data_IF_281167498688
#
_entry.id   IF_281167498688
#
_cell.length_a   1.000
_cell.length_b   1.000
_cell.length_c   1.000
_cell.angle_alpha   90.00
_cell.angle_beta   90.00
_cell.angle_gamma   90.00
#
_symmetry.space_group_name_H-M   'P 1'
#
loop_
_entity.id
_entity.type
_entity.pdbx_description
1 polymer ?
#
# COMPACT_ATOMS: atom_id res chain seq x y z
N UNK A 1 20.87 -21.29 12.44
CA UNK A 1 21.30 -21.88 10.95
C UNK A 1 22.16 -21.52 10.71
N UNK A 2 22.76 -22.49 9.20
CA UNK A 2 24.43 -21.88 8.66
C UNK A 2 24.00 -20.95 7.44
N UNK A 3 25.00 -20.11 7.10
CA UNK A 3 24.61 -19.33 6.23
C UNK A 3 24.01 -20.24 4.47
N UNK A 4 24.88 -20.96 4.63
CA UNK A 4 24.04 -21.88 3.19
C UNK A 4 22.79 -22.32 3.22
N UNK A 5 22.61 -22.81 4.65
CA UNK A 5 21.11 -23.36 4.92
C UNK A 5 20.11 -21.88 5.00
N UNK A 6 20.22 -20.80 5.09
CA UNK A 6 19.46 -19.86 5.17
C UNK A 6 19.30 -19.44 3.85
N UNK A 7 20.16 -19.62 2.74
CA UNK A 7 20.01 -19.44 1.46
C UNK A 7 18.94 -20.57 0.91
N UNK A 8 19.32 -21.74 0.90
CA UNK A 8 18.46 -23.03 0.56
C UNK A 8 16.93 -22.51 1.45
N UNK A 9 16.70 -21.98 2.49
CA UNK A 9 14.93 -21.66 3.26
C UNK A 9 14.95 -19.99 2.45
N UNK A 10 16.08 -19.73 1.60
CA UNK A 10 15.49 -18.11 1.20
C UNK A 10 14.79 -18.40 -0.52
N UNK A 11 15.61 -19.87 -0.95
CA UNK A 11 15.07 -19.98 -2.73
C UNK A 11 13.68 -20.80 -2.21
N UNK A 12 13.42 -21.59 -1.16
CA UNK A 12 12.41 -22.46 -0.48
C UNK A 12 10.99 -21.70 -0.58
N UNK A 13 11.57 -20.30 -0.11
CA UNK A 13 10.52 -19.22 0.13
C UNK A 13 10.04 -18.62 -1.35
N UNK A 14 11.06 -18.49 -1.76
CA UNK A 14 11.04 -17.42 -3.35
C UNK A 14 9.95 -18.20 -4.33
N UNK A 15 10.39 -19.54 -4.24
CA UNK A 15 9.94 -20.46 -4.87
C UNK A 15 8.22 -20.49 -4.96
N UNK A 16 7.67 -20.21 -3.07
CA UNK A 16 6.81 -20.26 -3.22
C UNK A 16 5.80 -19.15 -3.36
N UNK A 17 6.55 -17.38 -3.32
CA UNK A 17 6.11 -16.39 -3.68
C UNK A 17 5.64 -16.78 -5.14
N UNK A 18 6.73 -17.28 -6.24
CA UNK A 18 7.03 -17.17 -7.30
C UNK A 18 5.38 -17.94 -7.86
N UNK A 19 5.29 -19.21 -7.23
CA UNK A 19 3.95 -20.02 -7.76
C UNK A 19 3.05 -19.37 -7.05
N UNK A 20 2.88 -18.62 -5.88
CA UNK A 20 1.37 -17.85 -5.57
C UNK A 20 1.45 -16.58 -6.30
N UNK A 21 2.57 -15.71 -6.84
CA UNK A 21 2.21 -15.09 -7.82
C UNK A 21 1.68 -15.27 -9.18
N UNK A 22 2.49 -16.55 -9.73
CA UNK A 22 1.51 -17.04 -10.56
C UNK A 22 0.02 -17.04 -10.77
N UNK A 23 -0.63 -18.24 -9.56
CA UNK A 23 -1.78 -18.47 -9.31
C UNK A 23 -2.73 -17.34 -8.66
N UNK A 24 -2.10 -16.86 -8.14
CA UNK A 24 -2.83 -15.31 -7.36
C UNK A 24 -3.53 -15.69 -6.36
N UNK A 25 -2.62 -16.43 -5.94
CA UNK A 25 -2.47 -16.45 -4.56
C UNK A 25 -2.29 -15.64 -3.00
N UNK A 26 -1.72 -15.94 -2.12
CA UNK A 26 -1.33 -15.19 -1.04
C UNK A 26 -0.10 -14.03 -1.23
N UNK A 27 -0.46 -13.77 -0.27
CA UNK A 27 0.88 -12.71 -0.61
C UNK A 27 2.01 -12.73 -0.40
N UNK A 28 3.63 -12.26 -0.76
CA UNK A 28 4.88 -12.94 0.10
C UNK A 28 4.82 -12.66 1.55
N UNK A 29 4.33 -11.61 2.21
CA UNK A 29 4.27 -11.83 3.75
C UNK A 29 3.76 -12.43 4.64
N UNK A 30 2.22 -12.82 3.99
CA UNK A 30 1.33 -14.17 4.11
C UNK A 30 2.50 -15.44 4.19
N UNK A 31 3.12 -15.96 3.33
CA UNK A 31 3.26 -16.87 2.44
C UNK A 31 5.20 -17.02 3.75
N UNK A 32 5.65 -15.86 4.07
CA UNK A 32 6.94 -15.62 5.01
C UNK A 32 6.25 -16.29 6.48
N UNK A 33 4.68 -15.96 6.54
CA UNK A 33 4.56 -15.46 8.12
C UNK A 33 4.11 -17.15 8.19
N UNK A 34 4.27 -17.69 7.41
CA UNK A 34 3.10 -19.26 6.98
C UNK A 34 4.62 -20.02 7.39
N UNK A 35 5.54 -19.81 6.67
CA UNK A 35 6.91 -20.75 6.41
C UNK A 35 7.83 -20.66 7.67
N UNK A 36 7.82 -19.41 8.23
CA UNK A 36 8.85 -19.31 9.64
C UNK A 36 7.62 -19.80 10.77
N UNK A 37 5.65 -19.95 10.51
CA UNK A 37 5.77 -20.62 11.51
C UNK A 37 5.62 -22.03 11.62
N UNK A 38 5.90 -22.80 10.45
CA UNK A 38 6.03 -23.64 10.72
C UNK A 38 7.98 -24.55 10.85
N UNK A 39 8.70 -23.30 10.79
CA UNK A 39 10.01 -23.74 10.83
C UNK A 39 10.53 -23.15 12.23
N UNK A 40 9.89 -23.51 13.20
CA UNK A 40 10.35 -23.18 14.69
C UNK A 40 11.62 -23.33 15.20
N UNK A 41 12.46 -23.80 14.66
CA UNK A 41 13.91 -23.81 15.11
C UNK A 41 14.29 -22.67 14.38
N UNK A 42 14.16 -21.84 13.40
CA UNK A 42 14.30 -20.69 12.76
C UNK A 42 14.16 -19.72 14.38
N UNK A 43 15.32 -19.34 14.61
CA UNK A 43 15.64 -17.41 15.73
C UNK A 43 15.17 -16.69 14.85
N UNK A 44 15.21 -15.42 15.69
CA UNK A 44 14.90 -13.99 15.07
C UNK A 44 16.06 -13.87 13.95
N UNK A 45 16.99 -14.11 14.36
CA UNK A 45 18.19 -13.86 13.14
C UNK A 45 18.14 -14.44 12.21
N UNK A 46 18.26 -15.34 12.21
CA UNK A 46 18.14 -16.37 11.16
C UNK A 46 16.82 -16.32 9.96
N UNK A 47 15.53 -15.64 10.98
CA UNK A 47 14.17 -15.61 9.87
C UNK A 47 15.12 -14.39 9.06
N UNK A 48 15.28 -13.47 10.34
CA UNK A 48 15.82 -12.01 9.15
C UNK A 48 16.75 -12.23 8.28
N UNK A 49 17.42 -12.70 8.48
CA UNK A 49 18.27 -13.14 7.20
C UNK A 49 17.72 -13.69 5.63
N UNK A 50 17.15 -15.15 6.04
CA UNK A 50 16.08 -15.33 5.01
C UNK A 50 15.62 -14.31 4.32
N UNK A 51 14.88 -13.48 5.41
CA UNK A 51 14.05 -12.90 4.18
C UNK A 51 14.88 -11.54 3.58
N UNK A 52 15.91 -11.43 4.34
CA UNK A 52 16.68 -10.20 3.53
C UNK A 52 17.14 -10.68 1.95
N UNK A 53 17.19 -12.22 2.35
CA UNK A 53 17.72 -12.88 0.77
C UNK A 53 16.77 -13.31 0.18
N UNK A 54 15.83 -13.54 0.45
CA UNK A 54 14.24 -13.70 -0.41
C UNK A 54 13.36 -12.08 -0.93
N UNK A 55 13.51 -11.20 -0.19
CA UNK A 55 13.58 -9.64 -0.87
C UNK A 55 14.46 -9.38 -1.84
N UNK A 56 15.31 -9.72 -1.15
CA UNK A 56 16.83 -9.30 -2.13
C UNK A 56 16.36 -9.68 -3.88
N UNK A 57 16.56 -11.02 -3.62
CA UNK A 57 15.70 -11.66 -4.75
C UNK A 57 14.59 -10.75 -6.00
N UNK A 58 13.38 -10.83 -5.00
CA UNK A 58 12.33 -10.42 -5.51
C UNK A 58 12.37 -9.11 -5.71
N UNK A 59 13.03 -8.15 -5.35
CA UNK A 59 13.89 -6.74 -5.73
C UNK A 59 14.53 -6.98 -7.28
N UNK A 60 15.70 -7.80 -6.85
CA UNK A 60 16.32 -7.56 -8.59
C UNK A 60 15.70 -8.34 -9.59
N UNK A 61 15.03 -8.52 -9.64
CA UNK A 61 13.88 -9.21 -11.01
C UNK A 61 12.79 -8.79 -10.93
N UNK A 62 12.56 -7.47 -11.80
CA UNK A 62 10.71 -7.21 -12.39
C UNK A 62 10.14 -8.10 -12.89
N UNK A 63 10.43 -8.83 -13.91
CA UNK A 63 10.03 -10.09 -14.14
C UNK A 63 9.93 -11.70 -13.43
N UNK A 64 8.96 -11.87 -13.09
CA UNK A 64 9.08 -13.06 -12.39
C UNK A 64 9.92 -14.47 -12.77
N UNK A 65 10.37 -14.58 -11.82
CA UNK A 65 11.36 -15.55 -12.10
C UNK A 65 11.20 -16.88 -12.63
N UNK A 66 11.61 -17.69 -13.39
CA UNK A 66 11.38 -19.33 -13.47
C UNK A 66 11.19 -19.73 -12.40
N UNK A 67 12.42 -19.64 -11.62
CA UNK A 67 12.45 -20.28 -10.49
C UNK A 67 13.38 -20.07 -9.71
N UNK A 68 13.39 -19.66 -8.07
CA UNK A 68 14.13 -19.32 -7.27
C UNK A 68 15.49 -19.08 -7.26
N UNK A 69 16.19 -20.70 -7.69
CA UNK A 69 17.46 -21.24 -7.59
C UNK A 69 17.81 -20.57 -9.13
N UNK A 70 16.95 -19.79 -10.74
CA UNK A 70 17.58 -19.27 -11.29
C UNK A 70 17.66 -17.58 -11.13
N UNK A 71 16.59 -17.59 -10.35
CA UNK A 71 17.32 -15.89 -9.48
C UNK A 71 18.46 -15.70 -8.69
N UNK A 72 18.67 -16.79 -7.85
CA UNK A 72 19.63 -16.52 -6.60
C UNK A 72 21.39 -16.99 -7.79
N UNK A 73 21.35 -17.99 -8.46
CA UNK A 73 22.43 -17.74 -9.40
C UNK A 73 22.60 -16.81 -10.10
N UNK A 74 21.62 -15.95 -10.70
CA UNK A 74 21.78 -14.93 -11.73
C UNK A 74 22.48 -13.51 -10.35
N UNK A 75 21.99 -14.03 -9.28
CA UNK A 75 22.86 -13.06 -8.07
C UNK A 75 24.16 -13.04 -7.99
N UNK A 76 24.46 -14.60 -7.52
CA UNK A 76 25.92 -15.12 -7.62
C UNK A 76 26.54 -14.70 -8.21
N UNK A 77 26.03 -14.45 -9.84
CA UNK A 77 27.22 -14.29 -10.62
C UNK A 77 27.99 -12.84 -9.98
N UNK A 78 27.14 -12.10 -9.60
CA UNK A 78 27.43 -10.23 -8.92
C UNK A 78 28.19 -10.16 -7.94
N UNK A 79 27.86 -11.54 -6.84
CA UNK A 79 28.01 -11.44 -5.45
C UNK A 79 28.84 -12.92 -5.06
N UNK A 80 30.24 -13.09 -4.60
CA UNK A 80 31.36 -13.92 -4.77
C UNK A 80 31.02 -14.44 -3.39
N UNK A 81 30.47 -13.34 -2.24
CA UNK A 81 29.93 -14.09 -0.82
C UNK A 81 28.86 -14.99 -1.00
N UNK A 82 27.47 -15.05 -1.66
CA UNK A 82 26.49 -15.52 -2.25
C UNK A 82 27.08 -16.51 -2.80
N UNK A 83 27.88 -16.62 -4.01
CA UNK A 83 28.30 -17.44 -4.50
C UNK A 83 29.25 -18.51 -4.05
N UNK A 84 29.54 -18.16 -2.89
CA UNK A 84 30.33 -19.33 -2.08
C UNK A 84 29.33 -20.02 -1.36
N UNK A 85 28.39 -19.50 -0.84
CA UNK A 85 26.49 -20.25 -0.30
C UNK A 85 26.45 -21.43 -0.89
N UNK A 86 26.57 -21.55 -2.60
CA UNK A 86 25.94 -22.70 -3.22
C UNK A 86 27.19 -23.83 -3.05
N UNK A 87 27.16 -24.09 -1.75
CA UNK A 87 28.24 -25.55 -1.60
C UNK A 87 28.07 -26.87 -1.08
N UNK A 88 26.38 -27.10 -1.39
CA UNK A 88 26.26 -28.39 -1.48
C UNK A 88 26.62 -29.16 0.14
N UNK A 89 26.44 -28.81 1.18
CA UNK A 89 26.73 -28.84 2.57
C UNK A 89 25.37 -29.62 2.70
N UNK A 90 25.23 -30.23 4.01
CA UNK A 90 24.07 -30.48 4.18
C UNK A 90 22.92 -29.36 4.52
N UNK A 91 21.84 -29.79 4.29
CA UNK A 91 20.81 -28.40 4.67
C UNK A 91 21.04 -27.00 3.44
N UNK A 92 22.45 -26.86 2.79
CA UNK A 92 22.74 -26.00 1.82
C UNK A 92 22.18 -26.33 0.21
N UNK A 93 22.45 -25.22 -0.56
CA UNK A 93 21.88 -25.13 -1.75
C UNK A 93 22.86 -26.30 -2.87
N UNK A 94 22.73 -27.08 -3.51
CA UNK A 94 23.62 -27.78 -4.37
C UNK A 94 24.56 -26.75 -5.14
N UNK A 95 25.91 -27.33 -5.35
CA UNK A 95 26.45 -26.53 -6.11
C UNK A 95 25.89 -25.36 -7.95
N UNK A 96 26.37 -24.65 -8.25
CA UNK A 96 26.40 -24.18 -9.21
C UNK A 96 27.20 -25.05 -10.62
N UNK A 97 25.92 -25.45 -11.22
CA UNK A 97 26.60 -25.95 -12.26
C UNK A 97 26.95 -25.71 -13.57
N UNK A 98 27.64 -25.87 -14.29
CA UNK A 98 28.42 -25.31 -15.32
C UNK A 98 26.90 -24.95 -16.69
N UNK A 99 26.32 -24.04 -17.20
CA UNK A 99 25.31 -23.63 -18.12
C UNK A 99 23.96 -23.78 -17.30
N UNK A 100 23.86 -23.87 -16.27
CA UNK A 100 22.38 -23.66 -15.00
C UNK A 100 21.95 -22.06 -15.74
N UNK A 101 20.37 -22.32 -15.15
CA UNK A 101 19.79 -20.83 -16.09
C UNK A 101 19.77 -20.02 -15.10
N UNK A 102 19.50 -18.47 -15.54
CA UNK A 102 19.87 -17.71 -14.67
C UNK A 102 18.68 -16.77 -15.60
N UNK A 103 18.24 -16.16 -14.18
CA UNK A 103 17.21 -15.15 -14.38
C UNK A 103 17.67 -14.09 -15.07
N UNK A 104 16.54 -13.25 -15.98
CA UNK A 104 17.45 -12.00 -16.78
C UNK A 104 16.46 -10.88 -16.60
N UNK A 105 17.16 -9.99 -16.81
CA UNK A 105 16.12 -8.08 -16.63
C UNK A 105 16.77 -7.42 -15.54
N UNK A 106 16.09 -6.16 -15.17
CA UNK A 106 15.95 -5.12 -14.47
C UNK A 106 15.18 -5.39 -13.58
N UNK A 107 15.09 -4.42 -12.39
CA UNK A 107 14.48 -4.20 -11.47
C UNK A 107 12.86 -4.02 -11.75
N UNK A 108 12.65 -3.34 -12.73
CA UNK A 108 11.26 -3.56 -13.56
C UNK A 108 11.11 -3.84 -14.08
N UNK A 109 9.56 -4.60 -14.69
CA UNK A 109 8.77 -4.83 -15.66
C UNK A 109 9.56 -3.97 -17.17
N UNK A 110 9.40 -4.09 -18.40
CA UNK A 110 10.06 -3.26 -19.29
C UNK A 110 8.81 -2.09 -19.91
N UNK A 111 7.70 -3.65 -19.83
CA UNK A 111 6.43 -2.85 -20.42
C UNK A 111 5.48 -2.02 -19.81
N UNK A 112 6.09 -1.48 -18.36
CA UNK A 112 4.83 -1.10 -17.29
C UNK A 112 5.97 0.58 -17.25
N UNK A 113 7.00 0.80 -17.69
CA UNK A 113 7.71 1.78 -17.77
C UNK A 113 7.01 3.00 -18.20
N UNK A 114 6.47 2.62 -19.70
CA UNK A 114 6.19 3.73 -20.85
C UNK A 114 4.94 4.28 -19.88
N UNK A 115 4.23 3.48 -18.91
CA UNK A 115 2.48 3.70 -18.26
C UNK A 115 2.89 4.45 -17.39
N UNK A 116 3.32 4.89 -16.62
CA UNK A 116 4.11 5.92 -15.59
C UNK A 116 3.73 7.34 -15.83
N UNK A 117 3.37 7.69 -15.21
CA UNK A 117 3.44 9.42 -14.95
C UNK A 117 4.61 10.44 -15.25
N UNK A 118 4.85 11.02 -16.34
CA UNK A 118 5.97 11.82 -16.42
C UNK A 118 7.42 12.34 -15.28
N UNK A 119 6.49 12.74 -14.13
CA UNK A 119 7.25 12.38 -12.73
C UNK A 119 7.37 11.33 -12.61
N UNK A 120 8.14 10.29 -13.00
CA UNK A 120 8.29 9.06 -12.82
C UNK A 120 9.63 8.63 -13.56
N UNK A 121 10.49 9.42 -13.04
CA UNK A 121 11.82 9.34 -14.15
C UNK A 121 12.85 7.68 -13.23
N UNK A 122 14.22 8.00 -14.09
CA UNK A 122 15.09 6.85 -13.79
C UNK A 122 15.33 6.52 -11.97
N UNK A 123 15.16 7.87 -11.21
CA UNK A 123 15.67 7.85 -9.79
C UNK A 123 14.37 7.26 -9.29
N UNK A 124 13.12 7.72 -9.72
CA UNK A 124 12.02 6.97 -8.84
C UNK A 124 11.92 6.01 -8.94
N UNK A 125 12.16 5.31 -10.10
CA UNK A 125 11.45 4.02 -10.38
C UNK A 125 12.54 3.36 -9.88
N UNK A 126 14.40 3.59 -9.29
CA UNK A 126 15.28 2.93 -8.48
C UNK A 126 14.27 2.78 -7.17
N UNK A 127 14.21 4.22 -6.56
CA UNK A 127 13.56 4.07 -4.93
C UNK A 127 11.92 3.75 -5.08
N UNK A 128 11.13 2.76 -5.58
CA UNK A 128 10.32 2.13 -6.04
C UNK A 128 10.67 0.58 -4.99
N UNK A 129 12.06 0.13 -5.40
CA UNK A 129 12.85 -1.01 -4.83
C UNK A 129 13.52 -0.87 -3.66
N UNK A 130 14.10 0.09 -2.74
CA UNK A 130 14.49 0.83 -1.69
C UNK A 130 13.49 -0.33 -0.67
N UNK A 131 14.26 -0.07 0.39
CA UNK A 131 13.36 -0.15 1.65
C UNK A 131 12.48 0.93 1.94
N UNK A 132 11.19 0.55 2.23
CA UNK A 132 10.68 2.28 2.65
C UNK A 132 10.25 2.31 4.18
N UNK A 133 10.33 3.88 4.91
CA UNK A 133 10.54 3.86 5.73
C UNK A 133 9.25 3.55 6.62
N UNK A 134 9.33 3.24 7.71
CA UNK A 134 8.00 2.76 9.15
C UNK A 134 7.21 4.48 9.57
N UNK A 135 6.58 4.38 8.91
CA UNK A 135 5.59 5.85 8.95
C UNK A 135 4.51 5.89 10.31
N UNK A 136 4.32 6.15 11.27
CA UNK A 136 2.91 6.15 12.17
C UNK A 136 2.00 7.38 12.20
N UNK A 137 0.98 7.40 12.57
CA UNK A 137 -0.35 7.98 12.54
C UNK A 137 -0.23 8.40 13.81
N UNK A 138 -0.65 9.49 14.22
CA UNK A 138 -0.84 9.51 15.72
C UNK A 138 -2.52 9.89 16.06
N UNK A 139 -2.84 9.15 17.00
CA UNK A 139 -4.48 8.95 16.62
C UNK A 139 -5.20 10.17 17.97
N UNK A 140 -5.37 11.59 17.56
CA UNK A 140 -5.98 12.36 17.56
C UNK A 140 -7.07 12.27 18.67
N UNK A 141 -7.46 11.23 18.60
CA UNK A 141 -8.89 10.64 19.65
C UNK A 141 -8.30 10.40 21.19
N UNK A 142 -6.97 9.96 20.80
CA UNK A 142 -6.26 8.99 22.13
C UNK A 142 -5.13 9.86 23.17
N UNK A 143 -4.43 10.02 21.60
CA UNK A 143 -3.02 10.87 22.40
C UNK A 143 -2.66 12.46 21.48
N UNK A 144 -2.05 13.04 22.17
CA UNK A 144 -1.25 14.18 21.09
C UNK A 144 0.04 13.91 20.70
N UNK A 145 0.77 14.69 20.07
CA UNK A 145 2.02 14.36 18.69
C UNK A 145 3.53 14.61 20.32
N UNK A 146 3.04 15.24 21.17
CA UNK A 146 3.88 15.41 22.33
C UNK A 146 4.16 13.80 23.33
N UNK A 147 3.00 13.54 23.58
CA UNK A 147 2.77 12.09 24.17
C UNK A 147 3.48 10.73 23.45
N UNK A 148 3.15 11.03 22.20
CA UNK A 148 3.42 9.89 21.42
C UNK A 148 5.22 10.00 21.50
N UNK A 149 5.45 11.21 21.23
CA UNK A 149 6.90 11.69 20.68
C UNK A 149 7.62 11.01 21.73
N UNK A 150 7.27 11.79 22.91
CA UNK A 150 7.94 11.14 24.64
C UNK A 150 8.03 9.33 24.14
N UNK A 151 7.58 8.89 23.84
CA UNK A 151 7.06 7.13 23.87
C UNK A 151 8.49 6.85 22.90
N UNK A 152 8.51 7.83 21.56
CA UNK A 152 9.40 7.35 20.25
C UNK A 152 10.93 8.57 20.69
N UNK A 153 11.78 8.57 21.10
CA UNK A 153 12.41 10.04 21.33
C UNK A 153 13.35 9.89 20.02
N UNK A 154 13.42 8.53 19.61
CA UNK A 154 14.22 8.89 18.30
C UNK A 154 13.27 9.01 17.01
N UNK A 155 12.23 8.93 17.43
CA UNK A 155 11.43 9.32 15.64
C UNK A 155 11.49 10.68 15.23
N UNK A 156 11.18 10.85 13.73
CA UNK A 156 11.66 12.05 13.22
C UNK A 156 10.07 12.61 13.46
N UNK A 157 9.78 13.82 13.75
CA UNK A 157 8.64 14.83 13.18
C UNK A 157 8.12 15.19 11.95
N UNK A 158 7.59 14.80 11.51
CA UNK A 158 7.33 14.94 9.77
C UNK A 158 6.38 16.11 9.74
N UNK A 159 7.08 17.58 9.61
CA UNK A 159 5.92 19.05 9.69
C UNK A 159 5.33 19.04 8.83
N UNK A 160 5.11 18.62 7.80
CA UNK A 160 3.73 18.44 6.58
C UNK A 160 2.60 18.29 7.30
N UNK A 161 2.59 17.43 8.10
CA UNK A 161 1.42 16.57 8.71
C UNK A 161 1.37 16.27 10.06
N UNK A 162 0.27 17.00 10.72
CA UNK A 162 0.42 17.65 12.41
C UNK A 162 0.64 15.98 13.21
N UNK A 163 -0.10 15.01 12.26
CA UNK A 163 0.11 13.22 13.59
C UNK A 163 1.28 12.54 13.29
N UNK A 164 2.00 13.01 11.76
CA UNK A 164 3.39 12.26 11.35
C UNK A 164 4.13 11.60 12.03
N UNK A 165 4.41 10.93 12.53
CA UNK A 165 6.13 10.60 12.85
C UNK A 165 6.78 9.39 11.76
N UNK A 166 8.16 9.07 11.83
CA UNK A 166 8.51 8.52 11.25
C UNK A 166 9.83 8.05 12.26
N UNK A 167 10.07 6.32 12.21
CA UNK A 167 10.46 5.56 12.87
C UNK A 167 11.93 4.89 12.37
N UNK A 168 13.17 4.93 13.10
CA UNK A 168 14.26 4.39 12.55
C UNK A 168 13.88 3.00 12.06
N UNK A 169 14.44 2.67 11.35
CA UNK A 169 14.70 0.91 10.24
C UNK A 169 14.57 0.48 11.81
N UNK A 170 13.47 -0.87 11.72
CA UNK A 170 13.97 -2.08 12.37
C UNK A 170 13.51 -1.75 13.77
N UNK A 171 12.90 -0.30 13.92
CA UNK A 171 12.04 -0.51 15.03
C UNK A 171 10.92 -1.40 15.50
N UNK A 172 10.78 -1.97 16.47
CA UNK A 172 9.62 -3.05 16.70
C UNK A 172 8.86 -2.68 17.37
N UNK A 173 7.30 -1.88 16.43
CA UNK A 173 6.50 -1.42 16.95
C UNK A 173 5.23 -1.90 16.52
N UNK A 174 5.29 -3.53 16.21
CA UNK A 174 4.47 -4.53 16.01
C UNK A 174 3.26 -4.82 17.48
N UNK A 175 4.06 -4.94 18.25
CA UNK A 175 4.34 -5.37 19.75
C UNK A 175 4.20 -4.37 20.48
N UNK A 176 4.14 -3.21 20.01
CA UNK A 176 4.31 -1.81 21.10
C UNK A 176 2.87 -1.18 21.91
N UNK A 177 3.15 -0.99 23.09
CA UNK A 177 2.10 -0.51 23.88
C UNK A 177 1.25 0.01 23.05
N UNK A 178 1.75 1.11 22.64
CA UNK A 178 0.92 2.64 21.76
C UNK A 178 0.24 2.36 20.63
N UNK A 179 0.84 0.99 19.94
CA UNK A 179 -0.44 0.56 18.87
C UNK A 179 -1.71 -0.48 19.57
N UNK A 180 -0.93 -1.39 20.87
CA UNK A 180 -1.94 -2.09 21.41
C UNK A 180 -3.64 -1.07 21.85
N UNK A 181 -2.70 0.21 22.51
CA UNK A 181 -3.80 0.99 23.37
C UNK A 181 -4.44 1.96 22.40
N UNK A 182 -4.08 1.92 20.76
CA UNK A 182 -4.70 2.78 19.82
C UNK A 182 -4.07 4.27 19.23
N UNK A 183 -3.09 4.46 20.19
CA UNK A 183 -2.39 5.75 20.49
C UNK A 183 -1.98 6.03 18.98
N UNK A 184 -1.29 5.07 18.45
CA UNK A 184 -0.85 5.56 16.96
C UNK A 184 -1.29 3.88 16.16
N UNK A 185 -1.13 4.79 14.54
CA UNK A 185 -1.63 3.34 13.88
C UNK A 185 -0.10 3.43 12.76
N UNK A 186 0.11 2.38 12.01
CA UNK A 186 1.31 2.09 11.15
C UNK A 186 0.66 2.76 9.92
N UNK A 187 1.14 3.48 9.32
CA UNK A 187 0.73 3.95 8.09
C UNK A 187 1.07 5.06 7.63
N UNK A 188 1.53 4.88 5.98
CA UNK A 188 2.52 5.67 5.09
C UNK A 188 2.11 6.77 4.98
N UNK A 189 3.27 7.96 4.95
CA UNK A 189 2.83 9.11 5.10
C UNK A 189 2.12 9.27 3.74
N UNK A 190 1.82 9.05 2.65
CA UNK A 190 1.47 9.41 1.39
C UNK A 190 -0.82 8.95 2.05
N UNK A 191 -0.51 7.64 2.43
CA UNK A 191 -1.96 7.56 2.96
C UNK A 191 -2.77 8.51 4.34
N UNK A 192 -1.42 9.53 5.05
CA UNK A 192 -2.03 10.12 5.62
C UNK A 192 -2.34 11.64 4.74
N UNK A 193 -1.78 11.88 3.80
CA UNK A 193 -1.93 12.83 3.45
C UNK A 193 -3.48 12.88 2.48
N UNK A 194 -4.05 12.01 1.53
CA UNK A 194 -4.86 11.94 1.24
C UNK A 194 -5.95 12.33 2.36
N UNK A 195 -5.64 11.57 3.42
CA UNK A 195 -6.79 11.73 4.81
C UNK A 195 -7.21 13.18 4.79
N UNK A 196 -5.97 14.24 4.75
CA UNK A 196 -5.93 15.55 4.98
C UNK A 196 -6.41 16.34 3.89
N UNK A 197 -6.38 15.62 2.94
CA UNK A 197 -7.21 16.12 1.35
C UNK A 197 -8.94 15.83 1.10
N UNK A 198 -9.01 15.13 2.09
CA UNK A 198 -10.66 15.02 2.83
C UNK A 198 -11.18 16.50 3.18
N UNK A 199 -10.25 17.00 3.89
CA UNK A 199 -10.95 18.14 5.15
C UNK A 199 -11.77 17.88 5.83
N UNK A 200 -12.36 16.32 6.28
CA UNK A 200 -13.25 15.98 6.67
C UNK A 200 -14.02 16.72 8.07
N UNK A 201 -13.75 17.46 8.53
CA UNK A 201 -13.54 18.15 9.87
C UNK A 201 -14.92 18.87 9.54
N UNK A 202 -15.89 18.49 10.27
CA UNK A 202 -17.30 19.46 10.81
C UNK A 202 -18.29 18.41 8.74
N UNK A 203 -17.70 17.90 8.41
CA UNK A 203 -18.63 17.38 7.54
C UNK A 203 -20.13 16.01 8.43
N UNK A 204 -21.34 16.29 7.89
CA UNK A 204 -22.06 15.80 8.64
C UNK A 204 -22.36 13.93 8.05
N UNK A 205 -21.87 13.32 6.74
CA UNK A 205 -21.68 12.31 6.29
C UNK A 205 -20.66 12.07 5.49
N UNK A 206 -20.09 11.02 5.89
CA UNK A 206 -18.96 10.88 5.33
C UNK A 206 -19.10 9.28 4.59
N UNK A 207 -18.49 9.39 3.55
CA UNK A 207 -18.52 7.62 2.68
C UNK A 207 -17.62 7.26 2.41
N UNK A 208 -16.65 6.02 2.76
CA UNK A 208 -15.71 5.53 2.44
C UNK A 208 -15.81 4.11 1.55
N UNK A 209 -15.88 4.59 0.25
CA UNK A 209 -16.34 3.15 -0.49
C UNK A 209 -15.34 1.96 -0.79
N UNK A 210 -14.37 2.32 -0.33
CA UNK A 210 -13.35 1.56 -0.32
C UNK A 210 -12.53 0.99 0.66
N UNK A 211 -12.80 1.13 2.26
CA UNK A 211 -12.33 1.14 3.05
C UNK A 211 -11.34 -0.22 3.67
N UNK A 212 -11.22 -1.43 3.38
CA UNK A 212 -10.01 -1.93 3.23
C UNK A 212 -9.87 -2.14 5.06
N UNK A 213 -9.03 -2.47 5.77
CA UNK A 213 -9.15 -2.84 6.59
C UNK A 213 -8.75 -1.48 7.60
N UNK A 214 -9.45 -0.71 7.36
CA UNK A 214 -9.68 0.59 7.64
C UNK A 214 -9.13 1.69 8.06
N UNK A 215 -7.50 1.75 7.79
CA UNK A 215 -6.20 2.92 8.00
C UNK A 215 -6.97 4.10 7.71
N UNK A 216 -7.61 4.48 6.74
CA UNK A 216 -8.10 5.78 6.14
C UNK A 216 -9.17 6.15 6.86
N UNK A 217 -10.33 5.06 7.18
CA UNK A 217 -11.30 5.33 8.16
C UNK A 217 -11.31 5.73 9.51
N UNK A 218 -10.30 4.99 10.15
CA UNK A 218 -9.47 5.61 11.66
C UNK A 218 -8.85 6.81 11.59
N UNK A 219 -8.59 7.07 10.41
CA UNK A 219 -8.04 8.73 10.20
C UNK A 219 -9.15 9.42 10.23
N UNK A 220 -10.18 9.33 9.21
CA UNK A 220 -11.18 10.09 9.49
C UNK A 220 -12.12 10.60 10.43
N UNK A 221 -12.28 9.51 11.16
CA UNK A 221 -12.71 9.44 12.39
C UNK A 221 -12.48 10.16 13.79
N UNK A 222 -11.14 10.16 13.15
CA UNK A 222 -10.25 11.01 14.33
C UNK A 222 -10.62 12.55 13.33
N UNK A 223 -10.18 12.84 12.35
CA UNK A 223 -10.22 14.37 11.94
C UNK A 223 -11.38 14.95 12.25
N UNK A 224 -12.79 14.00 12.31
CA UNK A 224 -14.32 14.06 12.54
C UNK A 224 -14.42 14.62 14.22
N UNK A 225 -13.58 14.15 14.66
CA UNK A 225 -13.39 14.06 16.32
C UNK A 225 -14.55 13.14 16.99
N UNK A 226 -15.25 12.04 16.12
CA UNK A 226 -16.49 11.04 16.27
C UNK A 226 -17.35 12.36 16.04
N UNK A 227 -17.39 12.75 15.59
CA UNK A 227 -19.08 13.65 15.17
C UNK A 227 -19.68 12.93 13.77
N UNK A 228 -20.53 13.85 13.23
CA UNK A 228 -20.90 13.31 12.42
C UNK A 228 -21.69 11.80 12.04
N UNK A 229 -21.67 11.27 10.85
CA UNK A 229 -22.07 9.37 10.59
C UNK A 229 -20.47 9.38 9.58
N UNK A 230 -19.92 8.39 9.70
CA UNK A 230 -19.04 7.82 8.80
C UNK A 230 -19.43 6.43 7.96
N UNK A 231 -19.73 6.37 7.29
CA UNK A 231 -19.65 4.82 6.62
C UNK A 231 -18.85 4.58 5.67
N UNK A 232 -18.00 3.44 6.63
CA UNK A 232 -16.97 2.74 6.07
C UNK A 232 -17.47 1.05 5.30
N UNK A 233 -17.22 0.67 3.85
CA UNK A 233 -17.73 -0.26 2.97
C UNK A 233 -16.76 -1.03 2.29
N UNK A 234 -17.14 -2.03 1.60
CA UNK A 234 -16.11 -2.70 1.48
C UNK A 234 -16.90 -4.21 0.43
N UNK A 235 -16.22 -4.51 -0.53
CA UNK A 235 -16.59 -6.36 -0.95
C UNK A 235 -16.37 -7.08 -0.06
N UNK A 236 -14.94 -6.94 0.55
CA UNK A 236 -13.97 -7.75 0.97
C UNK A 236 -14.45 -8.08 2.30
N UNK A 237 -15.13 -9.54 2.74
CA UNK A 237 -15.32 -9.48 4.42
C UNK A 237 -14.58 -9.30 5.15
N UNK A 238 -13.31 -10.11 4.46
CA UNK A 238 -11.98 -10.70 5.71
C UNK A 238 -11.27 -8.98 5.60
N UNK A 239 -11.14 -8.32 4.91
CA UNK A 239 -10.54 -6.68 4.91
C UNK A 239 -11.21 -5.99 6.25
N UNK A 240 -12.78 -6.14 5.74
CA UNK A 240 -13.42 -5.31 6.40
C UNK A 240 -14.27 -5.53 7.83
N UNK A 241 -13.84 -6.59 8.44
CA UNK A 241 -13.72 -7.45 9.50
C UNK A 241 -12.50 -7.30 10.73
N UNK A 242 -11.69 -6.43 9.93
CA UNK A 242 -10.89 -6.01 11.21
C UNK A 242 -10.63 -4.87 11.09
N UNK A 243 -11.54 -4.17 10.86
CA UNK A 243 -11.47 -2.63 11.12
C UNK A 243 -12.44 -2.25 12.55
N UNK A 244 -13.57 -3.43 12.58
CA UNK A 244 -14.04 -3.44 13.52
C UNK A 244 -13.40 -3.43 15.20
N UNK A 245 -12.32 -4.08 15.72
CA UNK A 245 -11.43 -4.46 16.48
C UNK A 245 -9.98 -3.32 16.54
N UNK A 246 -9.89 -2.55 15.27
CA UNK A 246 -9.34 -1.62 15.17
C UNK A 246 -9.68 -0.22 15.89
N UNK A 247 -11.11 0.03 15.54
CA UNK A 247 -11.99 0.94 15.37
C UNK A 247 -12.30 1.21 17.16
N UNK A 248 -12.71 -0.11 17.99
CA UNK A 248 -12.65 -0.24 19.03
C UNK A 248 -11.22 0.23 19.87
N UNK A 249 -10.10 -0.22 19.36
CA UNK A 249 -8.91 -0.01 19.94
C UNK A 249 -8.65 1.34 19.92
N UNK A 250 -9.01 1.94 18.79
CA UNK A 250 -8.19 3.91 18.56
C UNK A 250 -9.50 4.32 19.14
N UNK A 251 -11.03 4.18 19.71
CA UNK A 251 -11.69 4.73 20.38
C UNK A 251 -12.80 5.74 19.25
N UNK A 252 -12.95 4.97 18.29
CA UNK A 252 -13.28 5.54 16.86
C UNK A 252 -14.90 5.18 16.81
N UNK A 253 -15.75 5.82 17.35
CA UNK A 253 -17.25 5.57 18.01
C UNK A 253 -18.45 6.25 16.69
N UNK A 254 -17.92 7.02 15.50
CA UNK A 254 -18.88 7.05 14.43
C UNK A 254 -19.22 6.55 13.03
N UNK A 255 -18.36 5.34 13.26
CA UNK A 255 -17.84 4.42 11.99
C UNK A 255 -19.07 3.08 12.06
N UNK A 256 -19.82 3.39 10.85
CA UNK A 256 -21.20 2.35 10.63
C UNK A 256 -20.41 1.64 8.96
N UNK A 257 -20.21 0.07 9.82
CA UNK A 257 -19.51 -0.68 8.69
C UNK A 257 -20.58 -0.95 7.74
N UNK A 258 -20.28 -1.39 6.68
CA UNK A 258 -21.34 -2.11 5.89
C UNK A 258 -20.49 -3.03 4.35
N UNK A 259 -20.79 -4.85 4.35
CA UNK A 259 -20.50 -5.22 3.57
C UNK A 259 -21.42 -5.24 2.47
N UNK A 260 -20.78 -4.72 0.83
CA UNK A 260 -21.45 -4.34 -0.17
C UNK A 260 -21.57 -5.93 -0.99
N UNK A 261 -22.24 -6.31 -1.81
CA UNK A 261 -22.11 -6.72 -3.08
C UNK A 261 -21.55 -6.70 -4.21
N UNK A 262 -20.59 -7.44 -4.65
CA UNK A 262 -19.82 -7.30 -5.85
C UNK A 262 -21.15 -7.13 -7.16
N UNK A 263 -21.12 -6.14 -7.84
CA UNK A 263 -22.21 -5.58 -8.78
C UNK A 263 -23.48 -4.95 -8.44
N UNK A 264 -23.80 -5.18 -6.84
CA UNK A 264 -24.79 -4.32 -6.21
C UNK A 264 -24.90 -3.26 -5.44
N UNK A 265 -23.67 -2.31 -5.56
CA UNK A 265 -23.11 -1.56 -4.85
C UNK A 265 -23.62 -0.10 -5.23
N UNK A 266 -24.49 0.29 -5.83
CA UNK A 266 -25.47 1.34 -6.42
C UNK A 266 -26.64 0.61 -5.82
N UNK A 267 -27.45 -0.44 -5.59
CA UNK A 267 -28.42 -0.91 -5.21
C UNK A 267 -28.33 -0.58 -3.60
N UNK A 268 -27.40 -1.44 -2.80
CA UNK A 268 -27.11 -1.42 -1.79
C UNK A 268 -26.19 0.26 -0.94
N UNK A 269 -26.40 1.11 -1.65
CA UNK A 269 -26.01 2.48 -1.17
C UNK A 269 -27.40 3.61 -1.94
N UNK A 270 -28.27 2.86 -2.26
CA UNK A 270 -29.12 4.03 -2.83
C UNK A 270 -29.75 4.76 -1.54
N UNK A 271 -30.37 4.69 -0.87
CA UNK A 271 -30.36 5.50 0.08
C UNK A 271 -29.28 6.81 0.79
N UNK A 272 -28.08 6.58 0.29
CA UNK A 272 -27.02 7.61 0.24
C UNK A 272 -27.04 8.34 -0.83
N UNK A 273 -27.65 7.93 -1.54
CA UNK A 273 -27.52 8.68 -2.94
C UNK A 273 -28.27 10.37 -2.92
N UNK A 274 -27.08 11.39 -3.09
CA UNK A 274 -27.31 12.96 -2.64
C UNK A 274 -27.28 13.00 -1.28
N UNK A 275 -26.37 12.13 -0.06
CA UNK A 275 -26.72 12.16 1.02
C UNK A 275 -25.23 12.16 2.14
N UNK A 276 -24.43 12.44 0.65
CA UNK A 276 -22.57 12.68 1.72
C UNK A 276 -22.48 14.01 1.38
N UNK A 277 -21.56 14.52 2.23
CA UNK A 277 -21.00 15.51 2.34
C UNK A 277 -19.69 15.54 1.60
N UNK A 278 -18.82 14.37 1.68
CA UNK A 278 -17.72 13.68 1.95
C UNK A 278 -17.94 12.63 1.16
N UNK A 279 -17.30 11.80 -0.17
CA UNK A 279 -17.06 10.38 -0.49
C UNK A 279 -15.26 10.50 -0.68
N UNK A 280 -14.48 9.03 0.11
CA UNK A 280 -13.24 9.16 0.21
C UNK A 280 -13.57 7.45 -1.09
N UNK A 281 -12.95 7.62 -2.08
CA UNK A 281 -12.26 6.30 -2.91
C UNK A 281 -10.96 5.69 -3.06
N UNK A 282 -10.31 5.30 -1.80
CA UNK A 282 -9.33 4.66 -1.62
C UNK A 282 -9.38 3.35 -2.85
N UNK A 283 -9.01 3.37 -4.01
CA UNK A 283 -9.44 3.03 -4.74
C UNK A 283 -8.55 1.38 -5.63
N UNK A 284 -9.45 -0.38 -5.29
CA UNK A 284 -8.44 -1.25 -6.07
C UNK A 284 -7.63 -0.49 -7.10
N UNK A 285 -6.42 -0.83 -7.32
CA UNK A 285 -5.79 -0.30 -8.05
C UNK A 285 -4.07 -1.85 -8.79
N UNK A 286 -3.31 -1.32 -9.28
CA UNK A 286 -2.21 -1.72 -9.19
C UNK A 286 -1.53 -2.44 -8.71
N UNK A 287 -1.42 -0.91 -7.53
CA UNK A 287 -0.22 -1.27 -6.12
C UNK A 287 1.13 -0.71 -6.77
N UNK A 288 1.26 0.05 -8.05
CA UNK A 288 2.88 0.13 -8.85
C UNK A 288 3.65 1.33 -7.77
N UNK A 289 2.93 2.15 -6.87
CA UNK A 289 3.60 2.76 -5.56
C UNK A 289 4.19 2.29 -4.74
N UNK A 290 3.57 0.92 -4.48
CA UNK A 290 4.18 0.38 -3.01
C UNK A 290 4.72 -0.90 -3.30
N UNK A 291 5.41 -0.70 -4.33
CA UNK A 291 6.46 -1.97 -4.41
C UNK A 291 7.79 -1.27 -3.95
N UNK A 292 7.85 -0.83 -2.51
CA UNK A 292 8.96 -0.78 -2.14
C UNK A 292 9.08 -1.78 -0.91
N UNK A 293 7.72 -1.80 -0.23
CA UNK A 293 7.00 -2.43 0.40
C UNK A 293 6.16 -3.79 0.13
N UNK A 294 5.97 -4.51 -0.99
CA UNK A 294 5.41 -5.27 -1.55
C UNK A 294 5.74 -5.53 -2.84
N UNK A 295 7.08 -5.87 -2.78
CA UNK A 295 8.05 -6.13 -4.30
C UNK A 295 7.28 -7.08 -5.26
N UNK A 296 6.61 -8.17 -4.54
CA UNK A 296 6.29 -9.02 -5.55
C UNK A 296 5.21 -8.91 -6.59
N UNK A 297 4.57 -7.72 -5.90
CA UNK A 297 3.09 -7.55 -6.32
C UNK A 297 3.31 -7.10 -8.29
N UNK A 298 4.20 -6.87 -8.39
CA UNK A 298 4.91 -6.82 -9.73
C UNK A 298 4.73 -7.77 -10.60
N UNK A 299 4.87 -8.83 -10.03
CA UNK A 299 4.71 -10.09 -10.72
C UNK A 299 3.35 -10.56 -11.06
N UNK A 300 2.58 -9.95 -10.48
CA UNK A 300 1.03 -10.49 -10.24
C UNK A 300 0.50 -9.19 -11.13
N UNK A 301 0.98 -8.18 -11.92
CA UNK A 301 0.70 -7.23 -12.48
C UNK A 301 0.91 -7.18 -13.70
N UNK A 302 0.15 -7.72 -15.17
CA UNK A 302 0.15 -7.72 -16.69
C UNK A 302 -1.49 -6.43 -17.35
N UNK A 303 -1.18 -6.34 -18.36
CA UNK A 303 -2.12 -5.69 -18.83
C UNK A 303 -3.57 -5.71 -18.85
N UNK A 304 -3.74 -6.88 -18.57
CA UNK A 304 -5.49 -7.85 -18.20
C UNK A 304 -5.64 -6.95 -16.97
N UNK A 305 -5.08 -7.15 -15.85
CA UNK A 305 -5.04 -6.98 -14.79
C UNK A 305 -5.62 -5.38 -14.78
N UNK A 306 -3.91 -4.75 -15.03
CA UNK A 306 -4.57 -3.32 -15.47
C UNK A 306 -5.53 -2.38 -16.12
N UNK A 307 -6.09 -2.91 -17.17
CA UNK A 307 -7.35 -3.08 -17.49
C UNK A 307 -8.64 -2.97 -16.41
N UNK A 308 -8.28 -4.01 -16.09
CA UNK A 308 -9.70 -4.30 -15.30
C UNK A 308 -9.75 -3.42 -13.93
N UNK A 309 -8.57 -2.96 -13.54
CA UNK A 309 -8.70 -2.34 -12.00
C UNK A 309 -9.02 -0.71 -12.36
N UNK A 310 -8.45 -0.15 -13.65
CA UNK A 310 -8.84 0.99 -14.54
C UNK A 310 -10.38 1.04 -14.54
N UNK A 311 -10.96 -0.54 -15.36
CA UNK A 311 -12.85 -0.62 -15.06
C UNK A 311 -13.54 0.12 -14.17
N UNK A 312 -13.08 -0.73 -13.00
CA UNK A 312 -13.65 -0.73 -11.89
C UNK A 312 -13.05 0.49 -11.28
N UNK A 313 -12.22 1.20 -11.02
CA UNK A 313 -12.07 2.65 -10.53
C UNK A 313 -12.59 3.58 -11.50
N UNK A 314 -13.18 3.29 -12.25
CA UNK A 314 -14.31 4.17 -13.34
C UNK A 314 -15.64 3.65 -12.40
N UNK A 315 -16.14 2.43 -12.67
CA UNK A 315 -17.25 2.10 -12.15
C UNK A 315 -17.44 2.92 -10.22
N UNK A 316 -16.27 2.87 -9.55
CA UNK A 316 -16.77 3.52 -8.73
C UNK A 316 -16.59 4.89 -8.11
N UNK A 317 -15.70 5.61 -9.04
CA UNK A 317 -16.13 7.03 -9.24
C UNK A 317 -17.48 7.42 -9.64
N UNK A 318 -18.22 6.69 -10.72
CA UNK A 318 -19.38 6.94 -10.98
C UNK A 318 -20.53 6.89 -9.50
N UNK A 319 -20.44 5.61 -9.05
CA UNK A 319 -20.72 5.07 -8.09
C UNK A 319 -20.76 6.32 -6.79
N UNK A 320 -19.49 6.80 -6.38
CA UNK A 320 -18.90 7.49 -5.27
C UNK A 320 -20.05 8.78 -5.89
N UNK A 321 -19.97 9.51 -6.87
CA UNK A 321 -20.56 10.75 -7.39
C UNK A 321 -21.72 11.01 -7.25
N UNK A 322 -22.74 10.03 -7.55
CA UNK A 322 -24.24 9.78 -6.92
C UNK A 322 -24.61 10.23 -5.71
N UNK A 323 -23.42 9.55 -4.57
CA UNK A 323 -23.64 9.72 -3.31
C UNK A 323 -23.75 10.99 -2.69
N UNK A 324 -23.15 12.13 -3.86
CA UNK A 324 -22.29 13.45 -3.12
C UNK A 324 -23.33 14.60 -3.11
N UNK A 325 -23.55 15.09 -1.89
CA UNK A 325 -24.83 16.11 -2.35
C UNK A 325 -23.87 17.48 -3.07
N UNK A 326 -24.79 18.25 -3.51
CA UNK A 326 -24.49 19.97 -4.26
C UNK A 326 -23.31 20.57 -3.48
N UNK A 327 -22.39 20.95 -3.82
CA UNK A 327 -21.05 21.75 -3.24
C UNK A 327 -20.50 20.35 -2.29
N UNK A 328 -20.46 19.34 -1.87
CA UNK A 328 -19.84 18.04 -1.85
C UNK A 328 -19.02 17.96 -2.36
N UNK A 329 -17.79 16.91 -1.46
CA UNK A 329 -16.72 16.31 -2.13
C UNK A 329 -16.57 15.05 -2.26
N UNK A 330 -15.68 14.22 -3.02
CA UNK A 330 -15.18 13.23 -3.87
C UNK A 330 -13.64 13.57 -3.87
N UNK A 331 -13.01 12.70 -2.80
CA UNK A 331 -11.76 12.62 -2.79
C UNK A 331 -11.41 11.31 -3.65
N UNK A 332 -10.83 11.15 -4.66
CA UNK A 332 -10.28 9.87 -5.29
C UNK A 332 -8.87 9.94 -5.24
N UNK A 333 -8.34 8.14 -4.61
CA UNK A 333 -6.87 8.47 -4.42
C UNK A 333 -6.71 6.48 -4.76
N UNK A 334 -5.42 6.04 -5.37
CA UNK A 334 -4.69 5.35 -5.83
C UNK A 334 -3.40 5.31 -5.48
N UNK A 335 -2.76 3.78 -4.50
CA UNK A 335 -1.69 3.45 -4.75
C UNK A 335 -0.48 3.53 -5.77
N UNK A 336 -1.01 4.25 -7.27
CA UNK A 336 -0.52 3.86 -8.11
C UNK A 336 0.77 5.12 -8.92
N UNK A 337 1.25 4.61 -9.60
CA UNK A 337 2.01 5.94 -9.88
C UNK A 337 1.80 5.45 -12.17
N UNK A 338 0.87 5.28 -11.90
CA UNK A 338 0.14 4.37 -13.63
C UNK A 338 -0.70 5.55 -13.90
N UNK A 339 -0.36 6.59 -15.54
CA UNK A 339 -1.32 7.46 -15.48
C UNK A 339 -2.70 6.93 -15.76
N UNK A 340 -2.88 6.27 -16.50
CA UNK A 340 -4.25 5.38 -16.44
C UNK A 340 -5.39 4.92 -15.06
N UNK A 341 -4.25 5.29 -14.24
CA UNK A 341 -4.92 4.49 -13.05
C UNK A 341 -5.23 6.61 -12.08
N UNK A 342 -4.71 7.26 -12.30
CA UNK A 342 -3.90 8.27 -12.10
C UNK A 342 -4.24 9.84 -12.29
N UNK A 343 -3.69 10.88 -13.08
CA UNK A 343 -4.74 11.56 -14.03
C UNK A 343 -5.59 11.38 -14.86
N UNK A 344 -5.11 9.90 -15.79
CA UNK A 344 -6.15 9.71 -16.54
C UNK A 344 -7.54 9.36 -16.41
N UNK A 345 -7.82 8.58 -15.18
CA UNK A 345 -9.03 8.47 -14.55
C UNK A 345 -9.68 9.46 -13.95
N UNK A 346 -9.25 10.93 -13.32
CA UNK A 346 -9.73 11.85 -13.04
C UNK A 346 -9.88 13.00 -14.20
N UNK A 347 -9.52 13.10 -15.43
CA UNK A 347 -9.64 13.88 -16.75
C UNK A 347 -10.97 12.95 -17.40
N UNK A 348 -11.17 11.63 -17.52
CA UNK A 348 -12.13 10.75 -18.32
C UNK A 348 -13.33 11.28 -16.85
N UNK A 349 -13.39 11.31 -15.99
CA UNK A 349 -14.43 11.35 -14.73
C UNK A 349 -15.23 12.78 -15.29
N UNK A 350 -13.91 13.94 -15.20
CA UNK A 350 -14.71 15.66 -15.10
C UNK A 350 -15.27 15.84 -16.63
N UNK A 351 -14.51 14.31 -17.43
CA UNK A 351 -15.30 14.89 -19.12
C UNK A 351 -16.48 14.50 -19.02
N UNK A 352 -16.93 13.20 -18.27
CA UNK A 352 -18.25 12.39 -18.06
C UNK A 352 -19.10 13.26 -17.51
N UNK A 353 -18.87 14.24 -16.57
CA UNK A 353 -19.65 14.92 -15.40
C UNK A 353 -19.49 16.12 -15.21
N UNK A 354 -20.17 16.90 -16.38
CA UNK A 354 -19.88 18.42 -15.96
C UNK A 354 -20.30 19.67 -14.84
N UNK A 355 -20.84 18.65 -13.73
CA UNK A 355 -21.49 19.24 -12.72
C UNK A 355 -20.02 18.80 -11.54
N UNK A 356 -18.90 18.79 -12.39
CA UNK A 356 -18.01 18.48 -11.26
C UNK A 356 -16.73 19.71 -11.75
N UNK A 357 -15.79 19.84 -10.76
CA UNK A 357 -14.54 19.83 -11.12
C UNK A 357 -13.97 19.84 -10.39
N UNK A 358 -12.39 20.04 -10.83
CA UNK A 358 -11.01 19.83 -9.48
C UNK A 358 -11.26 21.04 -8.74
N UNK A 359 -11.13 20.75 -7.06
CA UNK A 359 -10.73 21.62 -6.05
C UNK A 359 -9.75 21.55 -5.38
N UNK A 360 -9.14 22.08 -4.72
CA UNK A 360 -7.70 22.40 -3.62
C UNK A 360 -7.57 21.15 -2.81
N UNK A 361 -6.65 20.46 -2.72
CA UNK A 361 -6.62 19.57 -1.73
C UNK A 361 -6.12 19.64 -0.51
N UNK A 362 -5.49 21.03 -0.43
CA UNK A 362 -4.90 21.76 0.39
C UNK A 362 -4.05 21.08 1.51
N UNK A 363 -3.23 19.99 0.76
CA UNK A 363 -2.03 19.17 1.17
C UNK A 363 -0.67 20.15 0.94
N UNK A 364 -0.11 20.25 1.53
CA UNK A 364 1.37 21.00 1.36
C UNK A 364 2.56 20.05 0.56
N UNK A 365 2.29 18.81 0.48
CA UNK A 365 3.28 18.65 0.21
C UNK A 365 2.69 17.39 -1.37
N UNK A 366 3.85 17.20 -2.41
CA UNK A 366 3.34 16.04 -4.00
C UNK A 366 3.34 16.96 -4.70
N UNK A 367 3.28 16.94 -6.53
CA UNK A 367 3.50 17.25 -7.06
C UNK A 367 1.85 17.54 -8.17
N UNK A 368 1.61 18.76 -8.51
CA UNK A 368 0.81 18.65 -9.50
C UNK A 368 1.06 17.25 -10.59
N UNK A 369 -0.17 16.73 -11.07
CA UNK A 369 -0.37 15.52 -12.12
C UNK A 369 -1.53 15.80 -12.90
N UNK A 370 -1.73 16.57 -13.64
CA UNK A 370 -3.48 17.23 -14.02
C UNK A 370 -4.04 17.75 -13.31
N UNK A 371 -5.25 17.66 -12.71
CA UNK A 371 -5.87 17.69 -11.64
C UNK A 371 -5.56 17.30 -10.31
N UNK A 372 -4.61 16.67 -10.12
CA UNK A 372 -4.47 15.98 -8.89
C UNK A 372 -3.09 16.11 -8.36
N UNK A 373 -2.63 14.98 -7.39
CA UNK A 373 -1.50 15.30 -6.83
C UNK A 373 -0.65 13.86 -7.01
N UNK A 374 0.43 14.07 -6.89
CA UNK A 374 1.12 12.79 -6.95
C UNK A 374 2.13 12.56 -6.28
N UNK A 375 2.38 11.71 -5.50
CA UNK A 375 3.21 11.64 -4.39
C UNK A 375 4.66 10.16 -5.08
N UNK A 376 5.89 10.64 -4.58
CA UNK A 376 6.46 9.87 -5.34
C UNK A 376 7.43 9.65 -4.24
N UNK A 377 8.55 8.00 -4.37
CA UNK A 377 9.17 7.52 -3.23
C UNK A 377 10.63 8.47 -2.66
N UNK A 378 11.11 8.64 -4.11
CA UNK A 378 12.49 10.00 -3.88
C UNK A 378 12.30 11.33 -4.02
N UNK A 379 11.12 12.05 -4.20
CA UNK A 379 10.44 12.95 -3.93
C UNK A 379 10.11 13.63 -2.35
N UNK A 380 9.22 12.79 -1.99
CA UNK A 380 8.35 12.64 -1.02
C UNK A 380 8.99 12.22 0.08
N UNK A 381 9.90 11.24 -0.11
CA UNK A 381 10.13 10.43 0.75
C UNK A 381 8.45 9.46 1.60
N UNK A 382 7.48 9.02 0.76
CA UNK A 382 6.20 8.41 1.00
C UNK A 382 5.84 7.51 0.02
N UNK A 383 5.21 6.41 -0.35
CA UNK A 383 5.19 5.47 -0.88
C UNK A 383 4.45 6.30 -2.68
N UNK A 384 4.87 5.71 -3.38
CA UNK A 384 4.14 6.10 -4.84
C UNK A 384 2.63 6.85 -4.28
N UNK A 385 2.01 7.40 -4.43
CA UNK A 385 0.30 7.68 -4.73
C UNK A 385 -0.12 8.97 -5.63
N UNK A 386 -1.62 8.76 -6.20
CA UNK A 386 -2.08 9.85 -6.85
C UNK A 386 -3.61 10.10 -6.07
N UNK A 387 -3.77 11.45 -5.68
CA UNK A 387 -4.74 11.63 -4.86
C UNK A 387 -5.89 13.03 -5.79
N UNK A 388 -6.80 13.19 -6.45
CA UNK A 388 -7.74 14.38 -6.34
C UNK A 388 -8.65 14.53 -5.56
N UNK A 389 -8.82 15.63 -5.61
CA UNK A 389 -10.19 16.21 -5.04
C UNK A 389 -11.08 16.93 -6.08
N UNK A 390 -12.59 16.35 -5.49
CA UNK A 390 -13.24 17.02 -6.66
C UNK A 390 -14.62 17.54 -5.72
N UNK A 391 -15.11 18.68 -6.56
CA UNK A 391 -16.19 19.65 -5.98
C UNK A 391 -17.49 19.09 -6.96
N UNK A 392 -18.57 18.87 -6.49
CA UNK A 392 -19.98 18.51 -7.35
C UNK A 392 -20.64 20.40 -7.07
N UNK A 393 -20.89 20.47 -8.30
CA UNK A 393 -21.36 22.39 -8.90
C UNK A 393 -23.07 21.87 -8.24
#
# INVERSE_FOLDING_TARGET
MRPAARLQSAIELVDQIILSARDGGASADQLAKRFFAERRYAGSKDRRAVRDLAWGAIRRFGKRPATARSAFVAMADADPELAALFDGTDYGPAAIEPGEARSTGGGLPKWIKPLFSAHVDEAEQASLLDRAPMDLRVNALKASRAEVSATFPDAEVLPHLEYALRLPGGTAIDSHPAVEDGQVEIQDLGSQLIVEACQAKGAGTVLDLCAGAGGKTLALAAAMRNQGRLIATDTNRNRLDQLKPRANRSGATNIETRLLNPGKEKEMLSELVGGCDLVLIDAPCSGSGTWRRNPETRWRLDAARLKRVVDEQAKLLDIGADMVVRGGYLVYAVCSLIESEGKGQVAAFLKSHPGWRAADTGVSMGRADGDGILLTPHHDASDGFFFARLQKL
#
